data_IF_108468592245
#
_entry.id   IF_108468592245
#
_cell.length_a   1.000
_cell.length_b   1.000
_cell.length_c   1.000
_cell.angle_alpha   90.00
_cell.angle_beta   90.00
_cell.angle_gamma   90.00
#
_symmetry.space_group_name_H-M   'P 1'
#
loop_
_entity.id
_entity.type
_entity.pdbx_description
1 polymer ?
#
# COMPACT_ATOMS: atom_id res chain seq x y z
N UNK A 1 2.42 31.16 -40.87
CA UNK A 1 1.45 30.26 -41.73
C UNK A 1 2.30 29.08 -41.92
N UNK A 2 2.46 27.97 -40.63
CA UNK A 2 3.21 26.80 -40.92
C UNK A 2 2.57 25.68 -39.99
N UNK A 3 2.32 24.62 -40.37
CA UNK A 3 1.42 23.85 -39.78
C UNK A 3 2.51 22.58 -40.11
N UNK A 4 2.43 21.27 -38.97
CA UNK A 4 3.19 20.15 -38.47
C UNK A 4 4.02 20.41 -37.50
N UNK A 5 3.80 19.39 -36.77
CA UNK A 5 3.00 17.78 -36.03
C UNK A 5 3.06 17.48 -35.27
N UNK A 6 2.77 16.11 -35.10
CA UNK A 6 2.55 15.37 -33.76
C UNK A 6 4.28 14.51 -33.49
N UNK A 7 4.64 14.55 -32.60
CA UNK A 7 5.19 12.96 -32.42
C UNK A 7 4.70 13.13 -30.45
N UNK A 8 4.16 12.52 -29.70
CA UNK A 8 4.33 12.14 -28.11
C UNK A 8 5.09 10.51 -28.28
N UNK A 9 6.70 10.37 -28.11
CA UNK A 9 7.05 9.31 -28.82
C UNK A 9 7.52 8.59 -26.95
N UNK A 10 6.39 7.98 -26.82
CA UNK A 10 6.72 7.38 -25.16
C UNK A 10 7.66 6.25 -25.17
N UNK A 11 8.94 6.56 -24.98
CA UNK A 11 9.62 5.36 -24.66
C UNK A 11 10.10 4.74 -22.99
N UNK A 12 9.72 4.19 -22.58
CA UNK A 12 9.72 3.37 -21.08
C UNK A 12 11.12 2.37 -22.20
N UNK A 13 12.08 2.93 -21.61
CA UNK A 13 13.17 1.25 -21.91
C UNK A 13 13.64 1.56 -20.51
N UNK A 14 12.71 0.60 -19.67
CA UNK A 14 13.32 -0.67 -18.60
C UNK A 14 14.18 -1.88 -18.87
N UNK A 15 15.71 -1.36 -19.07
CA UNK A 15 16.65 -2.02 -18.78
C UNK A 15 16.83 -2.57 -17.38
N UNK A 16 15.94 -3.41 -16.47
CA UNK A 16 16.20 -4.15 -15.60
C UNK A 16 17.24 -5.00 -15.75
N UNK A 17 18.43 -4.78 -15.95
CA UNK A 17 19.57 -6.04 -15.93
C UNK A 17 19.29 -6.68 -14.84
N UNK A 18 18.24 -7.93 -14.54
CA UNK A 18 18.44 -8.62 -12.81
C UNK A 18 20.04 -9.13 -12.59
N UNK A 19 20.42 -9.13 -12.01
CA UNK A 19 21.74 -9.25 -12.19
C UNK A 19 21.82 -10.67 -11.49
N UNK A 20 22.18 -11.92 -11.90
CA UNK A 20 22.15 -13.66 -11.67
C UNK A 20 22.57 -13.51 -9.76
N UNK A 21 21.87 -13.81 -9.35
CA UNK A 21 21.76 -13.94 -8.11
C UNK A 21 23.15 -15.09 -7.38
N UNK A 22 23.05 -16.29 -8.95
CA UNK A 22 23.51 -17.18 -8.69
C UNK A 22 25.50 -17.66 -8.67
N UNK A 23 25.72 -16.01 -9.51
CA UNK A 23 26.85 -15.49 -10.36
C UNK A 23 28.08 -15.86 -9.43
N UNK A 24 29.17 -16.71 -9.65
CA UNK A 24 30.44 -16.75 -9.37
C UNK A 24 29.96 -17.92 -7.74
N UNK A 25 29.35 -18.78 -7.32
CA UNK A 25 28.86 -19.57 -5.86
C UNK A 25 29.22 -20.87 -6.51
N UNK A 26 30.30 -21.18 -5.83
CA UNK A 26 30.43 -22.54 -5.87
C UNK A 26 29.30 -23.66 -6.07
N UNK A 27 28.97 -24.74 -6.79
CA UNK A 27 28.35 -25.47 -6.83
C UNK A 27 27.55 -26.42 -5.83
N UNK A 28 28.76 -26.51 -4.85
CA UNK A 28 28.17 -27.47 -3.69
C UNK A 28 27.34 -26.01 -2.92
N UNK A 29 27.66 -25.19 -2.64
CA UNK A 29 27.03 -24.00 -2.49
C UNK A 29 25.34 -23.57 -2.73
N UNK A 30 25.38 -23.86 -4.32
CA UNK A 30 23.94 -23.86 -4.65
C UNK A 30 23.28 -24.92 -4.40
N UNK A 31 23.83 -26.16 -4.26
CA UNK A 31 23.34 -27.53 -4.06
C UNK A 31 22.87 -27.08 -2.33
N UNK A 32 23.67 -26.91 -1.61
CA UNK A 32 23.28 -26.65 -0.10
C UNK A 32 22.02 -25.55 0.08
N UNK A 33 22.22 -24.66 -0.41
CA UNK A 33 20.67 -23.87 -0.38
C UNK A 33 19.89 -23.64 -1.31
N UNK A 34 19.55 -24.68 -2.58
CA UNK A 34 18.47 -24.64 -3.64
C UNK A 34 18.85 -26.01 -3.78
N UNK A 35 19.42 -27.20 -3.62
CA UNK A 35 19.96 -28.72 -3.19
C UNK A 35 18.21 -29.23 -3.45
N UNK A 36 17.39 -30.23 -3.78
CA UNK A 36 16.62 -30.75 -3.22
C UNK A 36 16.75 -32.18 -2.20
N UNK A 37 17.07 -31.96 -1.38
CA UNK A 37 17.67 -33.36 -0.48
C UNK A 37 16.92 -34.21 0.07
N UNK A 38 17.02 -35.49 -0.82
CA UNK A 38 16.15 -36.34 -0.59
C UNK A 38 16.50 -37.39 -2.23
N UNK A 39 16.50 -38.81 -1.61
CA UNK A 39 16.31 -39.92 -2.13
C UNK A 39 15.15 -40.22 -3.24
N UNK A 40 15.63 -40.23 -4.86
CA UNK A 40 14.74 -40.06 -5.80
C UNK A 40 13.49 -41.44 -5.27
N UNK A 41 12.46 -41.05 -4.56
CA UNK A 41 11.64 -42.37 -4.66
C UNK A 41 11.15 -42.62 -6.26
N UNK A 42 11.43 -43.67 -6.63
CA UNK A 42 10.66 -44.05 -7.45
C UNK A 42 9.34 -44.18 -7.57
N UNK A 43 8.97 -43.40 -8.69
CA UNK A 43 7.56 -43.13 -8.94
C UNK A 43 6.83 -44.07 -10.37
N UNK A 44 5.78 -45.06 -9.90
CA UNK A 44 4.89 -45.63 -10.85
C UNK A 44 4.92 -44.71 -12.04
N UNK A 45 4.94 -45.39 -13.36
CA UNK A 45 4.74 -44.98 -15.09
C UNK A 45 3.42 -43.79 -14.75
N UNK A 46 3.83 -42.85 -14.88
CA UNK A 46 2.60 -41.90 -14.98
C UNK A 46 2.88 -40.68 -13.67
N UNK A 47 3.34 -40.71 -13.07
CA UNK A 47 3.31 -39.96 -11.69
C UNK A 47 4.73 -38.92 -11.39
N UNK A 48 4.89 -37.57 -11.82
CA UNK A 48 6.00 -36.22 -11.88
C UNK A 48 4.96 -35.73 -10.64
N UNK A 49 5.79 -36.43 -9.29
CA UNK A 49 5.36 -35.46 -8.20
C UNK A 49 6.17 -34.28 -7.43
N UNK A 50 5.14 -33.67 -7.20
CA UNK A 50 5.78 -32.26 -6.71
C UNK A 50 5.28 -30.81 -7.02
N UNK A 51 4.40 -30.70 -7.75
CA UNK A 51 3.30 -29.71 -8.33
C UNK A 51 2.41 -29.88 -8.13
N UNK A 52 1.29 -29.75 -7.35
CA UNK A 52 -0.33 -30.17 -8.06
C UNK A 52 -0.30 -29.24 -9.34
N UNK A 53 0.42 -29.84 -10.11
CA UNK A 53 0.46 -29.22 -12.08
C UNK A 53 -1.10 -29.85 -12.73
N UNK A 54 -1.91 -28.76 -12.94
CA UNK A 54 -2.78 -29.18 -13.81
C UNK A 54 -4.35 -29.24 -13.47
N UNK A 55 -4.60 -28.67 -12.12
CA UNK A 55 -5.85 -27.77 -13.30
C UNK A 55 -6.07 -26.16 -11.91
N UNK A 56 -4.76 -25.68 -11.71
CA UNK A 56 -5.01 -24.15 -10.71
C UNK A 56 -4.70 -23.16 -11.75
N UNK A 57 -4.61 -23.13 -12.87
CA UNK A 57 -4.48 -22.01 -13.95
C UNK A 57 -5.67 -21.62 -14.73
N UNK A 58 -6.61 -22.85 -14.39
CA UNK A 58 -8.17 -22.67 -14.94
C UNK A 58 -8.60 -22.14 -13.39
N UNK A 59 -8.16 -22.74 -12.31
CA UNK A 59 -8.88 -22.16 -10.84
C UNK A 59 -8.07 -21.07 -11.06
N UNK A 60 -7.32 -20.62 -10.80
CA UNK A 60 -6.64 -19.64 -10.90
C UNK A 60 -7.18 -18.18 -11.49
N UNK A 61 -7.46 -18.56 -13.13
CA UNK A 61 -8.37 -17.65 -13.64
C UNK A 61 -9.30 -17.80 -13.15
N UNK A 62 -10.45 -18.85 -12.49
CA UNK A 62 -11.59 -18.91 -11.87
C UNK A 62 -11.81 -17.97 -10.86
N UNK A 63 -10.91 -18.17 -9.71
CA UNK A 63 -11.01 -17.17 -8.99
C UNK A 63 -10.65 -15.40 -9.52
N UNK A 64 -9.67 -15.62 -9.81
CA UNK A 64 -9.71 -13.96 -10.28
C UNK A 64 -10.59 -13.98 -10.94
N UNK A 65 -11.57 -14.51 -11.80
CA UNK A 65 -12.95 -14.27 -12.46
C UNK A 65 -14.07 -13.74 -11.41
N UNK A 66 -13.71 -14.90 -10.48
CA UNK A 66 -14.94 -14.79 -9.70
C UNK A 66 -14.44 -13.44 -8.77
N UNK A 67 -13.28 -12.92 -8.23
CA UNK A 67 -12.80 -12.18 -7.66
C UNK A 67 -13.12 -10.44 -8.35
N UNK A 68 -13.05 -10.77 -9.94
CA UNK A 68 -13.17 -9.84 -10.66
C UNK A 68 -14.94 -9.39 -10.81
N UNK A 69 -15.80 -10.23 -10.89
CA UNK A 69 -17.05 -10.07 -11.20
C UNK A 69 -18.00 -9.60 -10.00
N UNK A 70 -17.58 -9.63 -8.50
CA UNK A 70 -17.52 -9.59 -7.75
C UNK A 70 -16.77 -8.46 -7.61
N UNK A 71 -15.96 -7.37 -7.68
CA UNK A 71 -15.43 -6.21 -7.71
C UNK A 71 -16.77 -5.46 -8.58
N UNK A 72 -16.03 -6.18 -10.16
CA UNK A 72 -17.40 -4.90 -11.00
C UNK A 72 -19.05 -5.01 -10.40
N UNK A 73 -19.60 -6.27 -9.65
CA UNK A 73 -20.96 -5.81 -8.95
C UNK A 73 -21.04 -5.15 -8.28
N UNK A 74 -19.72 -4.79 -7.00
CA UNK A 74 -19.90 -3.49 -6.26
C UNK A 74 -19.41 -2.31 -6.19
N UNK A 75 -18.63 -2.31 -7.67
CA UNK A 75 -18.24 -0.90 -8.17
C UNK A 75 -19.26 -0.68 -9.07
N UNK A 76 -20.43 -0.50 -8.83
CA UNK A 76 -21.70 -0.43 -9.30
C UNK A 76 -21.89 1.74 -9.02
N UNK A 77 -21.09 2.12 -8.40
CA UNK A 77 -21.44 3.74 -8.08
C UNK A 77 -20.70 4.62 -9.64
N UNK A 78 -21.67 5.51 -10.12
CA UNK A 78 -20.87 6.41 -10.87
C UNK A 78 -19.56 6.77 -10.88
N UNK A 79 -18.54 6.60 -11.77
CA UNK A 79 -17.57 7.46 -11.67
C UNK A 79 -17.18 8.74 -10.29
N UNK A 80 -17.42 8.90 -9.72
CA UNK A 80 -17.31 10.14 -8.82
C UNK A 80 -16.81 10.99 -9.56
N UNK A 81 -16.77 12.18 -9.91
CA UNK A 81 -16.71 13.21 -10.74
C UNK A 81 -15.71 13.77 -9.87
N UNK A 82 -14.18 13.39 -10.20
CA UNK A 82 -12.67 14.08 -9.90
C UNK A 82 -12.78 15.06 -9.98
N UNK A 83 -12.73 16.32 -8.37
CA UNK A 83 -12.56 17.50 -9.36
C UNK A 83 -11.39 18.00 -10.00
N UNK A 84 -11.54 18.57 -10.85
CA UNK A 84 -10.71 19.17 -11.50
C UNK A 84 -9.58 19.98 -11.41
N UNK A 85 -9.34 20.57 -10.12
CA UNK A 85 -8.52 20.98 -9.14
C UNK A 85 -7.40 20.02 -8.46
N UNK A 86 -6.36 19.49 -8.90
CA UNK A 86 -5.26 18.97 -7.93
C UNK A 86 -5.03 19.60 -6.84
N UNK A 87 -5.30 20.51 -6.38
CA UNK A 87 -4.51 21.66 -5.41
C UNK A 87 -5.66 22.18 -5.26
N UNK A 88 -6.04 22.27 -3.61
CA UNK A 88 -6.76 22.75 -2.82
C UNK A 88 -6.40 24.40 -2.25
N UNK A 89 -5.63 25.09 -3.26
CA UNK A 89 -4.99 26.60 -3.25
C UNK A 89 -5.63 27.47 -4.16
N UNK A 90 -6.58 28.24 -4.53
CA UNK A 90 -6.73 28.97 -5.58
C UNK A 90 -5.22 29.90 -6.29
N UNK A 91 -4.23 30.06 -5.01
CA UNK A 91 -3.12 30.50 -5.50
C UNK A 91 -1.84 29.87 -5.15
N UNK A 92 -0.74 30.21 -5.73
CA UNK A 92 0.36 29.30 -5.35
C UNK A 92 1.37 30.17 -3.71
N UNK A 93 0.89 31.49 -3.63
CA UNK A 93 1.31 32.50 -2.63
C UNK A 93 0.57 31.51 -1.40
N UNK A 94 -0.41 31.46 -1.38
CA UNK A 94 -1.32 30.51 -0.80
C UNK A 94 -0.63 28.99 -0.17
N UNK A 95 -1.15 28.47 -1.02
CA UNK A 95 0.12 27.02 -0.97
C UNK A 95 1.45 27.09 -0.05
N UNK A 96 2.40 28.19 -0.35
CA UNK A 96 3.62 28.43 -0.06
C UNK A 96 3.47 28.96 2.02
N UNK A 97 2.56 29.30 1.68
CA UNK A 97 1.72 30.11 3.32
C UNK A 97 1.70 28.87 4.22
N UNK A 98 1.08 27.93 3.75
CA UNK A 98 0.68 27.32 4.15
C UNK A 98 1.59 25.96 4.79
N UNK A 99 2.50 25.52 3.46
CA UNK A 99 3.04 24.70 3.68
C UNK A 99 4.79 25.69 4.51
N UNK A 100 4.50 26.63 4.58
CA UNK A 100 5.46 27.54 5.52
C UNK A 100 5.15 27.27 7.01
N UNK A 101 3.94 27.55 7.37
CA UNK A 101 2.73 27.40 8.41
C UNK A 101 3.49 25.49 9.04
N UNK A 102 2.78 24.85 8.10
CA UNK A 102 3.10 23.37 8.20
C UNK A 102 4.60 22.72 8.64
N UNK A 103 5.68 23.37 7.96
CA UNK A 103 6.63 23.08 8.16
C UNK A 103 7.30 23.47 9.57
N UNK A 104 6.93 24.75 9.70
CA UNK A 104 7.40 25.43 11.35
C UNK A 104 5.96 24.29 11.71
N UNK A 105 5.11 24.09 12.15
CA UNK A 105 4.37 23.12 13.15
C UNK A 105 5.13 21.82 13.51
N UNK A 106 5.76 21.17 12.15
CA UNK A 106 6.97 19.87 12.68
C UNK A 106 7.94 20.55 13.31
N UNK A 107 8.55 21.33 12.52
CA UNK A 107 10.09 21.57 13.40
C UNK A 107 9.77 21.59 14.83
N UNK A 108 8.18 22.25 15.39
CA UNK A 108 8.72 22.62 16.40
C UNK A 108 8.12 21.41 17.52
N UNK A 109 7.18 20.26 16.92
CA UNK A 109 7.28 19.22 17.29
C UNK A 109 5.78 19.18 17.79
N UNK A 110 5.06 19.90 17.38
CA UNK A 110 4.02 20.60 17.64
C UNK A 110 2.54 19.02 17.44
N UNK A 111 1.87 19.02 18.97
CA UNK A 111 0.97 18.05 18.81
C UNK A 111 -0.47 18.95 19.24
N UNK A 112 -1.13 18.99 18.09
CA UNK A 112 -2.43 19.86 18.53
C UNK A 112 -3.52 18.93 19.62
N UNK A 113 -4.10 19.75 20.37
CA UNK A 113 -4.97 19.08 21.61
C UNK A 113 -6.46 18.86 20.76
N UNK A 114 -7.12 17.94 20.42
CA UNK A 114 -8.35 17.41 20.44
C UNK A 114 -8.65 16.27 19.73
N UNK A 115 -6.99 15.87 19.16
CA UNK A 115 -6.94 15.10 18.19
C UNK A 115 -6.53 13.40 18.58
N UNK A 116 -6.66 13.26 20.25
CA UNK A 116 -6.63 12.03 20.78
C UNK A 116 -4.94 11.43 20.95
N UNK A 117 -4.04 12.31 21.25
CA UNK A 117 -2.60 12.01 20.28
C UNK A 117 -1.59 12.65 21.43
N UNK A 118 -2.23 13.91 22.60
CA UNK A 118 -1.20 14.18 23.36
C UNK A 118 -0.80 13.21 24.68
N UNK A 119 0.16 13.04 25.49
CA UNK A 119 -0.05 12.18 26.52
C UNK A 119 -1.09 12.54 27.16
N UNK A 120 -1.27 13.32 27.16
CA UNK A 120 -2.75 13.73 28.24
C UNK A 120 -4.13 12.93 28.12
N UNK A 121 -4.30 13.12 26.16
CA UNK A 121 -5.64 12.04 25.78
C UNK A 121 -5.01 10.99 25.92
N UNK A 122 -4.03 10.23 25.51
CA UNK A 122 -3.69 9.02 25.75
C UNK A 122 -3.27 7.96 26.97
N UNK A 123 -3.86 8.86 28.20
CA UNK A 123 -3.53 8.48 29.63
C UNK A 123 -5.10 7.46 29.67
N UNK A 124 -5.98 8.48 29.28
CA UNK A 124 -7.50 8.29 29.36
C UNK A 124 -8.48 6.92 28.28
N UNK A 125 -7.19 7.28 27.03
CA UNK A 125 -7.39 5.67 25.84
C UNK A 125 -6.00 6.12 25.32
N UNK A 126 -5.52 4.73 25.37
CA UNK A 126 -3.84 4.57 24.67
C UNK A 126 -4.10 4.06 23.30
N UNK A 127 -3.32 4.19 22.63
CA UNK A 127 -3.14 4.05 21.36
C UNK A 127 -3.47 2.53 20.98
N UNK A 128 -4.16 2.03 20.15
CA UNK A 128 -4.79 0.72 20.23
C UNK A 128 -3.53 -0.20 19.64
N UNK A 129 -3.47 -0.84 20.15
CA UNK A 129 -2.19 -2.26 19.57
C UNK A 129 -2.63 -3.47 18.94
N UNK A 130 -3.69 -3.81 18.97
CA UNK A 130 -4.81 -4.41 18.15
C UNK A 130 -6.41 -4.32 17.83
N UNK A 131 -6.66 -4.51 16.21
CA UNK A 131 -7.63 -4.14 15.97
C UNK A 131 -8.72 -6.07 15.71
N UNK A 132 -9.76 -5.98 16.24
CA UNK A 132 -10.57 -7.25 16.06
C UNK A 132 -11.49 -6.84 14.81
N UNK A 133 -11.40 -7.50 13.84
CA UNK A 133 -11.73 -7.53 12.49
C UNK A 133 -12.97 -8.80 12.33
N UNK A 134 -14.36 -9.17 12.61
CA UNK A 134 -15.03 -9.68 12.37
C UNK A 134 -14.88 -10.47 10.49
N UNK A 135 -14.53 -11.41 10.37
CA UNK A 135 -14.45 -12.58 8.99
C UNK A 135 -15.13 -13.56 8.71
N UNK A 136 -15.78 -14.08 7.62
CA UNK A 136 -16.22 -15.22 6.98
C UNK A 136 -17.87 -15.57 6.92
N UNK A 137 -18.60 -16.09 6.60
CA UNK A 137 -20.06 -16.08 6.45
C UNK A 137 -20.73 -16.05 7.87
N UNK A 138 -21.26 -14.98 8.22
CA UNK A 138 -21.67 -15.14 9.15
C UNK A 138 -21.01 -14.22 10.69
N UNK A 139 -19.60 -13.58 10.33
CA UNK A 139 -19.09 -12.50 11.22
C UNK A 139 -18.68 -13.79 12.45
N UNK A 140 -18.96 -14.90 12.52
CA UNK A 140 -18.44 -16.00 13.59
C UNK A 140 -17.08 -16.00 14.06
N UNK A 141 -16.25 -15.43 12.95
CA UNK A 141 -14.96 -15.49 13.20
C UNK A 141 -13.89 -14.34 13.47
N UNK A 142 -13.03 -13.69 14.66
CA UNK A 142 -12.15 -12.68 14.81
C UNK A 142 -11.19 -12.73 14.13
N UNK A 143 -10.71 -11.92 13.66
CA UNK A 143 -9.12 -11.67 13.39
C UNK A 143 -8.70 -10.70 13.56
N UNK A 144 -7.56 -11.42 15.00
CA UNK A 144 -7.19 -9.77 15.33
C UNK A 144 -5.73 -9.53 14.50
N UNK A 145 -5.39 -8.41 14.23
CA UNK A 145 -4.62 -7.61 13.26
C UNK A 145 -3.79 -6.94 14.35
N UNK A 146 -3.06 -6.87 14.53
CA UNK A 146 -1.23 -6.25 15.38
C UNK A 146 -1.29 -4.87 14.54
N UNK A 147 -1.84 -3.60 15.54
CA UNK A 147 -1.37 -2.30 14.94
C UNK A 147 -0.43 -1.83 15.15
N UNK A 148 0.68 -1.99 15.09
CA UNK A 148 1.88 -1.74 15.28
C UNK A 148 1.99 -0.17 15.91
N UNK A 149 2.89 -0.08 17.03
CA UNK A 149 3.29 1.59 16.92
C UNK A 149 3.33 2.48 16.14
N UNK A 150 4.14 1.77 15.80
CA UNK A 150 4.86 2.46 14.47
C UNK A 150 4.75 1.97 13.09
N UNK A 151 4.92 2.42 12.09
CA UNK A 151 5.03 3.19 11.86
C UNK A 151 3.49 4.45 12.11
N UNK A 152 2.53 3.79 12.48
CA UNK A 152 0.77 4.66 12.77
C UNK A 152 0.84 5.70 13.53
N UNK A 153 0.94 5.81 14.60
CA UNK A 153 1.34 7.13 15.81
C UNK A 153 2.04 8.33 14.77
N UNK A 154 3.11 8.31 14.46
CA UNK A 154 3.80 9.30 13.58
C UNK A 154 3.17 9.82 12.44
N UNK A 155 2.43 8.83 11.99
CA UNK A 155 1.72 9.22 10.54
C UNK A 155 0.47 9.68 11.36
N UNK A 156 -0.38 9.49 12.51
CA UNK A 156 -1.25 10.83 13.35
C UNK A 156 -0.82 11.51 13.32
N UNK A 157 0.14 11.86 14.12
CA UNK A 157 0.96 12.91 14.40
C UNK A 157 1.05 13.64 13.48
N UNK A 158 1.71 13.36 12.24
CA UNK A 158 1.65 14.41 10.84
C UNK A 158 0.26 14.57 10.32
N UNK A 159 -0.88 13.55 10.50
CA UNK A 159 -1.88 14.51 10.23
C UNK A 159 -2.89 15.09 10.52
N UNK A 160 -2.90 14.89 12.06
CA UNK A 160 -3.06 15.61 13.07
C UNK A 160 -2.71 17.26 13.19
N UNK A 161 -1.72 17.62 12.77
CA UNK A 161 -0.69 18.86 12.39
C UNK A 161 -0.90 19.12 11.28
N UNK A 162 -1.35 18.13 10.04
CA UNK A 162 -1.37 18.82 8.71
C UNK A 162 -2.78 19.79 8.73
N UNK A 163 -4.03 18.80 9.56
CA UNK A 163 -5.66 19.36 10.09
C UNK A 163 -5.73 20.65 10.64
N UNK A 164 -4.88 20.65 11.77
CA UNK A 164 -4.55 21.96 12.52
C UNK A 164 -3.96 23.03 11.37
N UNK A 165 -3.15 22.46 10.49
CA UNK A 165 -2.92 23.73 10.06
C UNK A 165 -3.75 24.39 9.08
N UNK A 166 -4.29 23.29 8.24
CA UNK A 166 -5.14 23.92 7.06
C UNK A 166 -6.59 24.32 8.26
N UNK A 167 -6.63 24.06 9.37
CA UNK A 167 -8.08 25.00 9.78
C UNK A 167 -7.26 26.27 10.20
N UNK A 168 -6.51 26.11 11.05
CA UNK A 168 -5.82 27.45 10.84
C UNK A 168 -5.67 28.81 9.65
N UNK A 169 -5.14 27.54 8.78
CA UNK A 169 -5.20 28.64 7.58
C UNK A 169 -6.56 29.17 6.64
N UNK A 170 -7.72 28.23 7.08
CA UNK A 170 -8.98 28.48 7.09
C UNK A 170 -9.78 29.81 7.50
N UNK A 171 -9.46 29.74 8.45
CA UNK A 171 -9.96 30.74 9.75
C UNK A 171 -9.22 32.10 9.08
N UNK A 172 -7.88 31.63 9.35
CA UNK A 172 -7.25 33.32 8.71
C UNK A 172 -7.71 33.98 7.27
N UNK A 173 -8.45 33.63 6.75
CA UNK A 173 -9.12 34.23 5.62
C UNK A 173 -9.52 35.75 5.85
#
# INVERSE_FOLDING_TARGET
MVRLGHALEGRYKQNVEEEDDCAGLPEAVIEKRYGTCGRPKARPDGHIGAGDSDNEDDDAQRTSRKVWSTVEQNVKHDAVEVPAETCPFSDAASGERFQKLWNQLREMEFIPRGFGLTPEELEQSPYPSHESIRHGKGRSKMLEVPLPHDPWKARAELWAVSLYALERFLVEK
#
